data_IF_903165139920
#
_entry.id   IF_903165139920
#
_cell.length_a   1.000
_cell.length_b   1.000
_cell.length_c   1.000
_cell.angle_alpha   90.00
_cell.angle_beta   90.00
_cell.angle_gamma   90.00
#
_symmetry.space_group_name_H-M   'P 1'
#
loop_
_entity.id
_entity.type
_entity.pdbx_description
1 polymer ?
#
# COMPACT_ATOMS: atom_id res chain seq x y z
N UNK A 1 -42.82 21.39 14.32
CA UNK A 1 -41.45 21.22 13.51
C UNK A 1 -40.59 21.17 14.86
N UNK A 2 -39.46 20.32 14.67
CA UNK A 2 -38.72 20.23 15.48
C UNK A 2 -37.63 18.76 15.22
N UNK A 3 -37.07 18.86 14.54
CA UNK A 3 -36.27 17.45 14.09
C UNK A 3 -34.73 17.20 15.59
N UNK A 4 -35.16 16.11 15.78
CA UNK A 4 -34.35 15.63 17.55
C UNK A 4 -32.29 15.51 16.63
N UNK A 5 -31.84 16.39 16.98
CA UNK A 5 -30.49 16.64 16.89
C UNK A 5 -29.34 15.28 17.36
N UNK A 6 -30.03 13.95 16.66
CA UNK A 6 -28.92 12.69 17.12
C UNK A 6 -27.92 12.25 16.21
N UNK A 7 -27.61 12.70 15.15
CA UNK A 7 -27.05 12.33 14.01
C UNK A 7 -26.07 12.66 13.46
N UNK A 8 -25.16 13.09 14.30
CA UNK A 8 -24.18 13.65 14.55
C UNK A 8 -22.67 12.51 15.13
N UNK A 9 -21.98 12.44 14.32
CA UNK A 9 -20.77 11.68 14.88
C UNK A 9 -20.39 10.17 15.63
N UNK A 10 -20.71 9.62 15.33
CA UNK A 10 -20.16 8.11 15.62
C UNK A 10 -18.91 7.80 14.84
N UNK A 11 -17.68 8.78 15.51
CA UNK A 11 -16.71 8.24 14.93
C UNK A 11 -16.45 7.62 16.13
N UNK A 12 -15.93 5.87 15.62
CA UNK A 12 -15.84 4.54 16.21
C UNK A 12 -14.05 5.35 17.33
N UNK A 13 -14.57 5.65 18.33
CA UNK A 13 -13.25 5.79 19.45
C UNK A 13 -12.59 4.37 19.23
N UNK A 14 -11.60 4.33 18.09
CA UNK A 14 -10.66 3.67 18.22
C UNK A 14 -10.13 3.47 19.46
N UNK A 15 -9.83 2.61 19.97
CA UNK A 15 -9.04 2.12 21.35
C UNK A 15 -7.51 2.13 21.03
N UNK A 16 -7.45 3.26 21.91
CA UNK A 16 -5.75 3.29 21.46
C UNK A 16 -5.02 1.26 21.98
N UNK A 17 -5.60 0.94 22.96
CA UNK A 17 -5.29 -0.26 23.06
C UNK A 17 -5.33 -1.12 21.65
N UNK A 18 -6.40 -1.34 20.90
CA UNK A 18 -6.02 -1.86 19.46
C UNK A 18 -4.76 -2.04 19.19
N UNK A 19 -4.22 -0.72 18.60
CA UNK A 19 -2.97 -0.32 18.58
C UNK A 19 -1.66 -1.11 18.63
N UNK A 20 -2.49 -1.61 19.80
CA UNK A 20 -1.38 -1.82 21.21
C UNK A 20 -1.10 -3.31 21.29
N UNK A 21 -2.25 -3.97 20.12
CA UNK A 21 -1.69 -5.79 20.52
C UNK A 21 -0.56 -6.48 19.84
N UNK A 22 0.37 -7.04 20.78
CA UNK A 22 1.40 -7.52 20.87
C UNK A 22 1.83 -7.53 19.66
N UNK A 23 2.65 -6.32 18.97
CA UNK A 23 3.68 -6.63 18.09
C UNK A 23 5.51 -5.91 18.71
N UNK A 24 5.70 -7.45 18.72
CA UNK A 24 7.32 -7.60 19.21
C UNK A 24 8.05 -7.11 18.07
N UNK A 25 8.63 -6.51 17.76
CA UNK A 25 9.77 -5.90 16.52
C UNK A 25 10.51 -7.28 15.99
N UNK A 26 9.61 -7.45 14.86
CA UNK A 26 10.19 -8.69 14.13
C UNK A 26 11.34 -8.20 13.61
N UNK A 27 12.44 -8.00 14.15
CA UNK A 27 13.71 -7.72 14.12
C UNK A 27 14.53 -8.51 13.16
N UNK A 28 14.56 -9.54 12.51
CA UNK A 28 14.92 -9.93 11.46
C UNK A 28 14.26 -10.24 10.49
N UNK A 29 12.56 -9.93 10.25
CA UNK A 29 11.75 -10.51 9.54
C UNK A 29 11.75 -9.37 8.84
N UNK A 30 11.87 -10.06 6.88
CA UNK A 30 11.73 -9.59 5.79
C UNK A 30 10.57 -9.90 5.20
N UNK A 31 9.76 -8.40 5.25
CA UNK A 31 8.44 -8.18 4.16
C UNK A 31 8.27 -7.73 2.73
N UNK A 32 7.21 -8.43 2.07
CA UNK A 32 7.36 -7.57 0.69
C UNK A 32 5.94 -7.94 0.70
N UNK A 33 5.42 -6.90 0.04
CA UNK A 33 3.89 -6.03 0.03
C UNK A 33 3.65 -5.93 -1.28
N UNK A 34 2.95 -6.66 -1.86
CA UNK A 34 1.88 -6.59 -3.32
C UNK A 34 1.05 -4.96 -3.24
N UNK A 35 0.81 -4.56 -3.75
CA UNK A 35 -0.36 -3.44 -3.90
C UNK A 35 -0.72 -2.99 -4.93
N UNK A 36 -1.62 -3.38 -5.69
CA UNK A 36 -1.69 -2.81 -6.46
C UNK A 36 -2.07 -0.95 -6.96
N UNK A 37 -2.26 -0.17 -5.77
CA UNK A 37 -2.37 0.97 -5.81
C UNK A 37 -2.12 1.49 -4.27
N UNK A 38 -1.01 2.26 -4.04
CA UNK A 38 -0.43 3.01 -2.80
C UNK A 38 -0.50 4.01 -2.60
N UNK A 39 -0.52 4.97 -1.92
CA UNK A 39 -0.43 6.62 -2.14
C UNK A 39 -0.62 6.94 -0.98
N UNK A 40 0.59 8.06 -0.52
CA UNK A 40 0.10 9.01 0.49
C UNK A 40 -1.35 9.81 0.25
N UNK A 41 -1.25 10.45 1.11
CA UNK A 41 -2.89 11.27 1.53
C UNK A 41 -4.27 10.81 0.59
N UNK A 42 -4.17 9.90 0.19
CA UNK A 42 -5.20 9.34 -0.42
C UNK A 42 -6.60 8.48 0.20
N UNK A 43 -7.14 8.73 0.20
CA UNK A 43 -8.59 7.95 0.70
C UNK A 43 -9.11 6.41 0.05
N UNK A 44 -9.88 5.74 0.90
CA UNK A 44 -9.81 4.67 0.35
C UNK A 44 -8.96 3.28 0.14
N UNK A 45 -8.64 2.01 -0.54
CA UNK A 45 -7.71 1.42 -0.74
C UNK A 45 -5.93 1.84 -0.75
N UNK A 46 -5.61 2.88 -1.67
CA UNK A 46 -4.02 3.12 -1.74
C UNK A 46 -4.12 3.64 -0.13
N UNK A 47 -4.80 4.32 0.98
CA UNK A 47 -4.16 4.54 1.83
C UNK A 47 -4.44 3.78 2.75
N UNK A 48 -5.34 2.66 2.43
CA UNK A 48 -4.92 2.06 3.98
C UNK A 48 -3.40 0.79 3.35
N UNK A 49 -3.22 0.89 2.49
CA UNK A 49 -2.05 0.10 1.79
C UNK A 49 -0.97 0.70 2.32
N UNK A 50 -0.65 2.23 1.78
CA UNK A 50 -0.11 3.41 2.34
C UNK A 50 0.40 3.33 4.31
N UNK A 51 -0.76 3.27 4.86
CA UNK A 51 -1.01 2.54 6.51
C UNK A 51 -0.64 1.87 6.78
N UNK A 52 -0.48 0.58 6.05
CA UNK A 52 0.18 -0.22 6.76
C UNK A 52 1.98 -0.35 6.44
N UNK A 53 1.85 -0.27 5.48
CA UNK A 53 3.60 -0.04 4.75
C UNK A 53 4.23 1.24 6.31
N UNK A 54 3.68 1.84 6.63
CA UNK A 54 4.30 3.04 7.51
C UNK A 54 4.42 2.23 8.58
N UNK A 55 3.16 1.45 9.65
CA UNK A 55 3.15 0.30 10.65
C UNK A 55 4.42 -0.38 10.15
N UNK A 56 4.40 -1.36 8.95
CA UNK A 56 5.42 -2.35 9.37
C UNK A 56 6.74 -1.94 9.02
N UNK A 57 7.57 -0.63 8.30
CA UNK A 57 8.55 -0.03 8.16
C UNK A 57 9.08 0.25 9.19
N UNK A 58 8.84 0.44 10.73
CA UNK A 58 9.23 0.83 11.96
C UNK A 58 9.68 -0.57 12.71
N UNK A 59 8.86 -1.58 12.19
CA UNK A 59 8.78 -2.89 12.93
C UNK A 59 9.85 -4.39 12.04
N UNK A 60 10.00 -3.84 11.14
CA UNK A 60 10.75 -5.14 9.96
C UNK A 60 12.32 -4.30 9.54
N UNK A 61 13.10 -5.61 9.42
CA UNK A 61 14.64 -5.31 8.76
C UNK A 61 14.42 -4.38 7.86
N UNK A 62 13.88 -5.13 6.71
CA UNK A 62 13.83 -4.66 5.35
C UNK A 62 12.40 -4.37 5.00
N UNK A 63 11.51 -3.77 4.28
CA UNK A 63 10.35 -3.58 3.38
C UNK A 63 10.40 -3.48 2.18
N UNK A 64 9.83 -4.16 1.15
CA UNK A 64 10.01 -3.82 -0.01
C UNK A 64 8.31 -3.92 -0.63
N UNK A 65 7.88 -3.34 -1.50
CA UNK A 65 6.87 -2.65 -1.75
C UNK A 65 6.48 -2.92 -3.15
N UNK A 66 6.19 -3.81 -4.08
CA UNK A 66 5.47 -3.49 -5.26
C UNK A 66 4.54 -2.82 -5.74
N UNK A 67 4.21 -1.80 -6.44
CA UNK A 67 3.42 -0.86 -6.27
C UNK A 67 2.87 -0.54 -8.30
N UNK A 68 1.92 -0.14 -8.37
CA UNK A 68 2.04 0.56 -10.06
C UNK A 68 2.69 1.43 -10.43
N UNK A 69 2.64 1.55 -11.34
CA UNK A 69 4.01 2.96 -11.92
C UNK A 69 2.89 3.62 -12.13
N UNK A 70 2.91 4.97 -11.60
CA UNK A 70 1.90 5.94 -11.55
C UNK A 70 2.64 7.40 -11.23
N UNK A 71 3.23 8.27 -11.99
CA UNK A 71 4.14 9.16 -12.73
C UNK A 71 4.01 10.04 -11.28
N UNK A 72 3.23 10.62 -11.30
CA UNK A 72 2.48 11.48 -10.12
C UNK A 72 2.95 11.12 -8.73
N UNK A 73 2.76 9.52 -8.59
CA UNK A 73 2.66 8.90 -7.37
C UNK A 73 4.01 8.74 -6.98
N UNK A 74 4.83 8.71 -7.69
CA UNK A 74 6.39 7.37 -7.63
C UNK A 74 7.22 9.26 -6.79
N UNK A 75 6.50 10.37 -7.04
CA UNK A 75 7.88 11.43 -6.64
C UNK A 75 6.78 11.44 -5.41
N UNK A 76 5.78 11.54 -4.95
CA UNK A 76 5.63 11.98 -3.62
C UNK A 76 5.49 11.25 -2.98
N UNK A 77 5.32 9.48 -2.83
CA UNK A 77 6.28 8.05 -2.28
C UNK A 77 7.67 8.59 -1.96
N UNK A 78 8.09 9.05 -2.94
CA UNK A 78 9.90 8.85 -2.55
C UNK A 78 10.31 10.35 -2.05
N UNK A 79 9.28 11.53 -2.02
CA UNK A 79 9.64 12.20 -1.04
C UNK A 79 9.07 12.42 0.14
N UNK A 80 7.82 11.45 0.27
CA UNK A 80 7.36 10.85 1.88
C UNK A 80 8.32 10.36 2.77
N UNK A 81 8.78 9.14 1.89
CA UNK A 81 9.57 7.96 2.56
C UNK A 81 10.43 8.67 2.88
N UNK A 82 11.40 9.65 2.34
CA UNK A 82 12.54 10.30 2.57
C UNK A 82 12.23 11.49 3.12
N UNK A 83 11.01 12.00 3.67
CA UNK A 83 10.86 12.92 4.72
C UNK A 83 10.53 11.98 6.02
N UNK A 84 10.13 10.81 6.07
CA UNK A 84 9.72 9.92 7.20
C UNK A 84 10.98 9.14 7.32
N UNK A 85 11.99 9.33 6.49
CA UNK A 85 13.24 8.16 6.98
C UNK A 85 12.89 6.80 6.57
N UNK A 86 12.03 6.41 5.95
CA UNK A 86 11.64 4.88 5.86
C UNK A 86 12.37 3.71 5.22
N UNK A 87 12.76 3.03 6.31
CA UNK A 87 13.90 1.79 5.29
C UNK A 87 13.29 0.86 4.40
N UNK A 88 12.62 1.59 3.54
CA UNK A 88 11.46 1.11 2.32
C UNK A 88 12.15 1.14 1.01
N UNK A 89 12.02 -0.08 0.28
CA UNK A 89 12.08 0.15 -1.39
C UNK A 89 11.02 -0.28 -2.14
N UNK A 90 10.87 0.83 -2.84
CA UNK A 90 9.70 0.91 -4.01
C UNK A 90 9.72 -0.05 -5.12
N UNK A 91 9.27 -0.75 -5.39
CA UNK A 91 9.24 -1.29 -7.26
C UNK A 91 8.48 -0.84 -7.67
N UNK A 92 8.55 -0.25 -9.01
CA UNK A 92 6.91 0.41 -9.72
C UNK A 92 7.05 -0.90 -11.09
N UNK A 93 5.69 -1.21 -11.11
CA UNK A 93 5.40 -1.92 -12.27
C UNK A 93 4.89 -1.49 -13.41
N UNK A 94 4.78 -1.14 -14.31
CA UNK A 94 3.81 -0.18 -15.27
C UNK A 94 2.31 -1.61 -15.53
N UNK A 95 1.26 -0.46 -15.88
CA UNK A 95 0.22 -1.06 -16.31
C UNK A 95 0.24 -1.78 -18.47
N UNK A 96 1.61 -1.31 -18.70
CA UNK A 96 1.31 -1.09 -19.97
C UNK A 96 0.72 -0.86 -21.04
N UNK A 97 0.76 -0.26 -22.43
CA UNK A 97 -0.01 0.86 -23.20
C UNK A 97 -1.17 0.62 -23.20
N UNK A 98 -1.88 -0.30 -23.05
CA UNK A 98 -3.20 -0.43 -22.94
C UNK A 98 -4.30 1.11 -21.67
N UNK A 99 -4.42 2.07 -22.61
CA UNK A 99 -4.96 3.27 -22.11
C UNK A 99 -6.98 2.77 -21.79
N UNK A 100 -7.31 1.52 -21.94
CA UNK A 100 -8.66 1.49 -22.09
C UNK A 100 -8.80 1.03 -20.52
N UNK A 101 -9.15 2.15 -19.93
CA UNK A 101 -8.97 1.83 -18.17
C UNK A 101 -10.32 1.67 -17.74
N UNK A 102 -11.48 1.72 -18.48
CA UNK A 102 -13.05 2.35 -18.41
C UNK A 102 -13.90 1.74 -18.93
N UNK A 103 -13.22 0.42 -19.58
CA UNK A 103 -14.34 -0.62 -20.08
C UNK A 103 -14.35 -1.81 -18.71
N UNK A 104 -15.57 -2.05 -18.23
CA UNK A 104 -16.02 -2.93 -17.64
C UNK A 104 -16.19 -4.25 -18.59
N UNK A 105 -15.71 -5.48 -18.74
CA UNK A 105 -15.48 -5.97 -18.14
C UNK A 105 -13.72 -6.32 -17.71
N UNK A 106 -13.39 -5.43 -18.93
CA UNK A 106 -11.76 -5.45 -20.00
C UNK A 106 -10.78 -5.31 -18.40
N UNK A 107 -11.10 -4.44 -17.42
CA UNK A 107 -10.22 -3.87 -16.01
C UNK A 107 -10.12 -5.16 -15.43
N UNK A 108 -10.97 -6.08 -14.92
CA UNK A 108 -10.09 -7.16 -14.15
C UNK A 108 -8.80 -8.17 -15.14
N UNK A 109 -9.52 -8.07 -16.21
CA UNK A 109 -8.07 -9.13 -16.72
C UNK A 109 -6.89 -7.91 -16.95
N UNK A 110 -6.92 -6.81 -16.88
CA UNK A 110 -5.78 -6.10 -16.53
C UNK A 110 -5.31 -5.93 -15.38
N UNK A 111 -5.97 -5.86 -14.50
CA UNK A 111 -5.88 -6.11 -12.89
C UNK A 111 -5.04 -7.59 -12.62
N UNK A 112 -5.58 -8.25 -13.26
CA UNK A 112 -5.41 -9.82 -12.89
C UNK A 112 -3.51 -10.23 -13.78
N UNK A 113 -3.92 -9.44 -14.81
CA UNK A 113 -2.54 -9.75 -16.05
C UNK A 113 -1.26 -8.91 -14.86
N UNK A 114 -1.85 -7.66 -14.52
CA UNK A 114 -0.95 -6.86 -14.22
C UNK A 114 -0.43 -7.96 -12.18
N UNK A 115 -1.45 -8.45 -11.75
CA UNK A 115 -1.01 -9.32 -10.58
C UNK A 115 -0.07 -10.51 -11.07
N UNK A 116 -0.06 -11.01 -12.35
CA UNK A 116 0.38 -12.57 -11.77
C UNK A 116 2.12 -11.46 -13.28
N UNK A 117 2.12 -10.32 -13.26
CA UNK A 117 3.85 -9.96 -13.92
C UNK A 117 4.33 -9.30 -12.31
N UNK A 118 3.35 -9.09 -11.62
CA UNK A 118 3.78 -8.95 -10.21
C UNK A 118 4.58 -9.76 -9.11
N UNK A 119 3.74 -10.84 -9.47
CA UNK A 119 4.51 -12.19 -8.43
C UNK A 119 5.31 -12.86 -9.47
N UNK A 120 5.45 -12.54 -10.68
CA UNK A 120 7.33 -12.89 -11.54
C UNK A 120 7.87 -12.06 -11.18
N UNK A 121 7.97 -11.09 -10.54
CA UNK A 121 9.21 -9.81 -10.09
C UNK A 121 9.51 -10.19 -8.92
N UNK A 122 8.44 -10.29 -8.21
CA UNK A 122 8.04 -11.00 -6.70
C UNK A 122 9.43 -12.31 -6.59
N UNK A 123 8.62 -13.33 -7.35
CA UNK A 123 9.50 -14.36 -7.65
C UNK A 123 11.08 -13.92 -7.46
N UNK A 124 11.30 -13.55 -8.86
CA UNK A 124 13.02 -12.86 -9.02
C UNK A 124 13.50 -12.34 -7.71
N UNK A 125 12.69 -11.23 -6.85
CA UNK A 125 13.36 -10.92 -5.82
C UNK A 125 13.72 -11.43 -4.24
N UNK A 126 12.78 -12.50 -4.28
CA UNK A 126 12.91 -13.93 -3.54
C UNK A 126 14.39 -14.58 -3.95
N UNK A 127 14.28 -15.14 -5.31
CA UNK A 127 15.71 -15.68 -5.84
C UNK A 127 16.74 -14.64 -5.67
N UNK A 128 16.73 -13.77 -5.56
CA UNK A 128 18.19 -12.82 -5.70
C UNK A 128 18.39 -12.83 -4.07
N UNK A 129 17.32 -12.94 -3.19
CA UNK A 129 17.89 -12.55 -1.91
C UNK A 129 17.94 -13.97 -1.00
N UNK A 130 18.42 -15.10 -1.67
CA UNK A 130 18.84 -16.17 -0.85
C UNK A 130 20.39 -16.46 -0.98
#
# INVERSE_FOLDING_TARGET
MGLTPGLMDRRVQVDEAIYQTNCETLSDARVLVIAFSCHPDDGSEPGMAWNIIKCLSKRVTKLEVVTLEYRDNILRIGQEVKRLGLPVQFHYLPLGRSSTFHRWPLNYLIYNRWHVRAARLVDSLLSTGQ
#
